data_IF_198796596632
#
_entry.id   IF_198796596632
#
_cell.length_a   1.000
_cell.length_b   1.000
_cell.length_c   1.000
_cell.angle_alpha   90.00
_cell.angle_beta   90.00
_cell.angle_gamma   90.00
#
_symmetry.space_group_name_H-M   'P 1'
#
loop_
_entity.id
_entity.type
_entity.pdbx_description
1 polymer ?
#
# COMPACT_ATOMS: atom_id res chain seq x y z
N UNK A 1 -0.40 34.26 -3.59
CA UNK A 1 -0.68 34.41 -2.48
C UNK A 1 -2.42 34.14 -2.76
N UNK A 2 -2.77 34.61 -3.65
CA UNK A 2 -4.10 34.62 -3.98
C UNK A 2 -4.63 33.38 -3.79
N UNK A 3 -4.04 31.79 -4.56
CA UNK A 3 -4.55 30.50 -4.82
C UNK A 3 -4.38 30.36 -2.90
N UNK A 4 -3.29 30.52 -2.22
CA UNK A 4 -3.41 30.28 -0.96
C UNK A 4 -4.62 30.31 0.23
N UNK A 5 -4.91 32.03 -0.19
CA UNK A 5 -6.09 32.44 0.75
C UNK A 5 -7.34 31.67 0.34
N UNK A 6 -7.26 31.65 -1.05
CA UNK A 6 -8.59 30.06 -1.94
C UNK A 6 -9.09 28.81 -1.28
N UNK A 7 -7.42 28.73 -1.47
CA UNK A 7 -7.53 27.16 -0.51
C UNK A 7 -7.67 26.90 0.69
N UNK A 8 -7.37 27.97 1.38
CA UNK A 8 -7.56 27.87 2.68
C UNK A 8 -9.17 28.51 3.20
N UNK A 9 -9.48 29.31 2.51
CA UNK A 9 -10.82 29.75 2.32
C UNK A 9 -12.00 28.59 2.05
N UNK A 10 -11.76 27.52 1.03
CA UNK A 10 -12.35 26.26 0.65
C UNK A 10 -12.12 25.36 1.34
N UNK A 11 -11.47 24.99 2.56
CA UNK A 11 -11.03 24.35 3.47
C UNK A 11 -10.05 23.10 2.99
N UNK A 12 -9.69 23.35 1.73
CA UNK A 12 -8.43 22.47 1.09
C UNK A 12 -7.28 22.50 2.11
N UNK A 13 -6.97 23.42 2.73
CA UNK A 13 -5.69 24.11 3.47
C UNK A 13 -6.12 24.28 4.56
N UNK A 14 -5.87 23.75 5.88
CA UNK A 14 -6.13 24.14 7.47
C UNK A 14 -5.16 25.92 7.27
N UNK A 15 -3.89 25.80 7.07
CA UNK A 15 -2.98 26.89 6.63
C UNK A 15 -2.20 26.85 5.39
N UNK A 16 -2.23 27.80 5.25
CA UNK A 16 -0.82 28.22 4.22
C UNK A 16 -0.19 29.37 4.60
N UNK A 17 1.39 28.85 3.78
CA UNK A 17 2.19 29.74 3.86
C UNK A 17 2.37 30.53 2.90
N UNK A 18 3.02 31.63 3.06
CA UNK A 18 3.49 32.66 1.93
C UNK A 18 5.10 31.93 1.92
N UNK A 19 6.19 32.84 0.76
CA UNK A 19 7.04 32.51 0.95
C UNK A 19 8.00 33.10 2.15
N UNK A 20 9.06 32.92 2.35
CA UNK A 20 9.92 33.60 3.45
C UNK A 20 10.44 35.09 2.70
N UNK A 21 10.07 36.20 3.52
CA UNK A 21 9.89 37.43 2.94
C UNK A 21 10.94 37.89 4.04
N UNK A 22 11.13 38.70 3.59
CA UNK A 22 12.14 40.17 4.64
C UNK A 22 11.01 40.99 5.18
N UNK A 23 11.07 41.37 6.50
CA UNK A 23 10.40 42.20 7.23
C UNK A 23 9.64 43.57 6.32
N UNK A 24 10.34 44.13 5.62
CA UNK A 24 10.45 45.23 4.74
C UNK A 24 9.44 44.82 3.20
N UNK A 25 9.54 43.77 3.00
CA UNK A 25 8.97 43.11 1.79
C UNK A 25 7.44 42.87 2.64
N UNK A 26 7.13 42.38 3.60
CA UNK A 26 5.82 42.44 4.16
C UNK A 26 5.39 43.61 4.44
N UNK A 27 5.58 44.88 4.42
CA UNK A 27 5.33 45.80 5.37
C UNK A 27 4.40 46.21 4.09
N UNK A 28 5.38 46.23 2.68
CA UNK A 28 4.62 46.87 1.16
C UNK A 28 3.75 46.13 1.12
N UNK A 29 3.33 44.65 1.37
CA UNK A 29 2.13 43.70 0.50
C UNK A 29 1.21 43.83 1.75
N UNK A 30 1.48 44.71 2.73
CA UNK A 30 0.48 44.20 4.27
C UNK A 30 -0.70 44.33 3.68
N UNK A 31 -1.15 45.51 3.13
CA UNK A 31 -2.36 46.60 3.40
C UNK A 31 -3.28 45.38 1.85
N UNK A 32 -2.66 45.28 0.50
CA UNK A 32 -2.94 44.59 -0.27
C UNK A 32 -3.40 42.84 0.30
N UNK A 33 -2.63 42.28 1.08
CA UNK A 33 -2.58 41.21 1.35
C UNK A 33 -3.99 41.14 2.63
N UNK A 34 -3.89 42.23 3.09
CA UNK A 34 -5.25 41.64 3.89
C UNK A 34 -6.39 42.07 3.15
N UNK A 35 -6.35 42.91 2.61
CA UNK A 35 -7.79 43.19 1.91
C UNK A 35 -8.25 42.09 0.69
N UNK A 36 -7.06 41.65 0.01
CA UNK A 36 -7.45 40.00 -0.32
C UNK A 36 -7.73 39.11 0.70
N UNK A 37 -7.30 39.14 1.45
CA UNK A 37 -7.98 37.77 3.00
C UNK A 37 -9.24 38.03 3.28
N UNK A 38 -9.41 39.77 3.79
CA UNK A 38 -10.87 40.10 3.87
C UNK A 38 -11.97 39.55 2.88
N UNK A 39 -11.66 40.05 1.91
CA UNK A 39 -12.62 39.53 0.95
C UNK A 39 -12.95 38.39 1.03
N UNK A 40 -11.69 37.81 1.24
CA UNK A 40 -12.42 35.43 1.28
C UNK A 40 -12.48 35.48 2.44
N UNK A 41 -12.93 36.13 3.44
CA UNK A 41 -13.23 35.80 4.79
C UNK A 41 -11.93 35.42 5.62
N UNK A 42 -10.72 35.01 5.02
CA UNK A 42 -9.59 34.56 5.80
C UNK A 42 -8.89 35.44 6.68
N UNK A 43 -8.17 34.71 7.80
CA UNK A 43 -7.37 35.48 8.80
C UNK A 43 -6.01 35.57 7.91
N UNK A 44 -5.11 36.79 8.54
CA UNK A 44 -3.41 36.62 7.97
C UNK A 44 -2.86 36.93 9.25
N UNK A 45 -2.18 35.94 9.56
CA UNK A 45 -0.88 35.93 10.88
C UNK A 45 0.56 36.49 10.78
N UNK A 46 0.85 37.53 10.93
CA UNK A 46 2.59 37.77 10.42
C UNK A 46 3.33 37.05 11.34
N UNK A 47 3.60 35.73 10.88
CA UNK A 47 5.24 35.02 11.81
C UNK A 47 6.38 35.41 11.53
N UNK A 48 7.27 36.21 12.40
CA UNK A 48 8.16 36.36 12.66
C UNK A 48 9.27 35.04 12.79
N UNK A 49 8.78 34.06 13.29
CA UNK A 49 9.72 33.11 13.50
C UNK A 49 8.89 31.85 13.45
N UNK A 50 9.19 31.33 11.80
CA UNK A 50 8.31 30.18 11.45
C UNK A 50 8.84 28.76 12.56
N UNK A 51 8.01 28.22 12.67
CA UNK A 51 8.54 27.22 13.21
C UNK A 51 9.42 26.01 12.35
N UNK A 52 10.51 24.97 12.76
CA UNK A 52 11.36 24.76 12.23
C UNK A 52 11.17 22.88 12.70
N UNK A 53 10.54 22.17 11.37
CA UNK A 53 10.29 20.69 11.67
C UNK A 53 11.28 20.21 10.74
N UNK A 54 11.62 19.42 10.67
CA UNK A 54 12.14 18.15 9.89
C UNK A 54 11.12 18.28 7.95
N UNK A 55 10.37 18.67 8.01
CA UNK A 55 9.97 18.99 6.33
C UNK A 55 10.60 19.99 5.50
N UNK A 56 11.14 20.88 6.23
CA UNK A 56 12.37 22.21 5.36
C UNK A 56 13.63 22.29 6.05
N UNK A 57 14.54 22.30 5.10
CA UNK A 57 15.99 22.87 6.21
C UNK A 57 15.71 23.65 7.05
N UNK A 58 16.37 23.93 8.21
CA UNK A 58 16.46 24.90 9.35
C UNK A 58 16.58 26.16 8.73
N UNK A 59 17.16 26.36 7.91
CA UNK A 59 17.52 27.73 7.68
C UNK A 59 16.55 28.46 6.85
N UNK A 60 15.63 27.98 5.74
CA UNK A 60 14.50 28.09 5.19
C UNK A 60 13.95 29.37 5.42
N UNK A 61 13.93 30.07 6.65
CA UNK A 61 13.24 31.02 6.98
C UNK A 61 13.84 32.13 8.21
N UNK A 62 15.06 31.98 8.37
CA UNK A 62 16.36 32.20 8.82
C UNK A 62 15.76 33.55 9.08
N UNK A 63 15.77 34.71 9.76
CA UNK A 63 15.62 36.28 9.95
C UNK A 63 15.07 36.24 8.57
N UNK A 64 13.65 35.90 8.34
CA UNK A 64 12.85 35.75 7.43
C UNK A 64 11.67 35.73 8.24
N UNK A 65 9.87 36.56 7.65
CA UNK A 65 8.83 36.48 7.94
C UNK A 65 7.92 35.68 7.18
N UNK A 66 7.37 35.21 7.53
CA UNK A 66 6.04 34.43 6.70
C UNK A 66 4.47 34.82 7.14
N UNK A 67 3.92 35.05 6.10
CA UNK A 67 2.35 35.37 6.43
C UNK A 67 1.61 34.13 6.64
N UNK A 68 0.98 33.56 7.69
CA UNK A 68 -0.08 32.48 7.49
C UNK A 68 -1.39 32.75 7.10
N UNK A 69 -1.90 32.58 6.24
CA UNK A 69 -3.30 32.42 6.18
C UNK A 69 -3.99 31.23 6.83
N UNK A 70 -5.08 31.17 7.29
CA UNK A 70 -5.71 30.71 8.06
C UNK A 70 -7.44 30.84 8.64
N UNK A 71 -8.28 29.96 9.08
CA UNK A 71 -8.98 30.16 9.98
C UNK A 71 -8.37 30.16 11.91
N UNK A 72 -9.55 30.37 12.35
CA UNK A 72 -9.59 30.63 13.74
C UNK A 72 -8.46 29.57 14.60
N UNK A 73 -9.26 28.50 14.13
CA UNK A 73 -9.01 27.17 15.15
C UNK A 73 -7.74 26.43 14.30
N UNK A 74 -7.13 26.78 13.03
CA UNK A 74 -6.17 26.21 12.49
C UNK A 74 -5.06 26.78 12.55
N UNK A 75 -4.85 28.30 13.31
CA UNK A 75 -3.98 29.28 14.10
C UNK A 75 -3.87 28.75 15.19
N UNK A 76 -5.20 28.51 15.84
CA UNK A 76 -4.39 28.21 17.35
C UNK A 76 -4.24 26.56 17.41
N UNK A 77 -4.55 25.74 16.16
CA UNK A 77 -3.55 24.72 16.59
C UNK A 77 -2.13 24.80 16.01
N UNK A 78 -1.79 25.55 15.24
CA UNK A 78 -0.12 26.02 14.91
C UNK A 78 0.54 26.53 15.92
N UNK A 79 -0.16 27.29 16.54
CA UNK A 79 0.44 27.93 17.72
C UNK A 79 0.47 26.91 18.84
N UNK A 80 -0.33 25.91 18.82
CA UNK A 80 -0.28 24.90 20.23
C UNK A 80 1.13 24.13 19.64
N UNK A 81 0.84 23.66 18.45
CA UNK A 81 2.19 22.96 18.03
C UNK A 81 3.55 23.98 18.12
N UNK A 82 3.83 25.33 17.99
CA UNK A 82 4.95 25.70 17.76
C UNK A 82 5.42 25.91 19.49
N UNK A 83 4.70 26.05 20.54
CA UNK A 83 4.27 26.20 21.69
C UNK A 83 5.12 24.54 22.10
N UNK A 84 4.51 23.40 22.22
CA UNK A 84 5.06 21.68 22.51
C UNK A 84 6.18 21.90 21.70
N UNK A 85 6.59 22.51 20.56
CA UNK A 85 7.44 21.53 19.51
C UNK A 85 8.75 20.94 20.44
N UNK A 86 9.33 21.55 21.40
CA UNK A 86 10.87 21.03 22.01
C UNK A 86 10.08 19.86 22.87
N UNK A 87 8.60 19.35 22.92
CA UNK A 87 8.25 18.33 23.52
C UNK A 87 8.29 17.27 22.83
N UNK A 88 7.77 17.70 21.19
CA UNK A 88 7.05 16.39 20.49
C UNK A 88 8.50 15.66 20.17
N UNK A 89 8.04 14.34 19.92
CA UNK A 89 9.07 13.27 18.88
C UNK A 89 9.28 14.42 17.15
N UNK A 90 10.88 14.77 16.56
CA UNK A 90 10.96 15.64 15.64
C UNK A 90 9.80 14.83 14.14
N UNK A 91 9.95 13.55 14.33
CA UNK A 91 9.17 12.86 13.29
C UNK A 91 7.77 13.25 13.30
N UNK A 92 7.01 13.21 15.03
CA UNK A 92 5.45 13.64 15.01
C UNK A 92 5.80 15.23 14.94
N UNK A 93 6.35 15.98 15.11
CA UNK A 93 6.22 17.33 14.97
C UNK A 93 6.00 17.66 13.27
N UNK A 94 6.70 17.48 12.23
CA UNK A 94 7.16 17.39 10.83
C UNK A 94 5.85 16.70 10.73
N UNK A 95 5.18 15.66 10.59
CA UNK A 95 3.87 14.98 10.34
C UNK A 95 2.57 16.23 10.96
N UNK A 96 3.03 16.27 11.91
CA UNK A 96 2.13 17.50 12.21
C UNK A 96 1.50 18.53 11.52
N UNK A 97 2.50 18.98 11.66
CA UNK A 97 2.71 20.26 10.83
C UNK A 97 2.75 20.07 9.11
N UNK A 98 3.22 18.97 8.41
CA UNK A 98 2.52 18.60 7.41
C UNK A 98 1.13 18.89 7.24
N UNK A 99 0.17 18.71 8.01
CA UNK A 99 -1.34 18.06 8.02
C UNK A 99 -1.55 19.45 8.17
N UNK A 100 -1.38 20.06 9.35
CA UNK A 100 -1.64 21.57 9.03
C UNK A 100 -1.44 22.37 7.24
N UNK A 101 -0.45 22.10 7.05
CA UNK A 101 -0.43 22.19 5.45
C UNK A 101 -1.04 21.78 4.70
N UNK A 102 -2.12 20.99 4.63
CA UNK A 102 -2.76 20.12 4.27
C UNK A 102 -1.92 19.27 3.04
N UNK A 103 -0.90 18.18 3.56
CA UNK A 103 0.01 17.87 2.63
C UNK A 103 -0.48 16.20 2.78
N UNK A 104 -0.74 15.48 1.98
CA UNK A 104 -1.01 14.04 2.05
C UNK A 104 0.12 13.13 2.88
N UNK A 105 0.12 12.43 3.03
CA UNK A 105 1.40 11.47 3.53
C UNK A 105 2.34 10.82 3.12
N UNK A 106 1.83 10.73 1.42
CA UNK A 106 3.05 10.73 0.82
C UNK A 106 4.16 11.59 0.39
N UNK A 107 3.33 12.88 0.28
CA UNK A 107 4.29 14.20 0.57
C UNK A 107 5.19 14.16 1.90
N UNK A 108 5.06 14.14 2.68
CA UNK A 108 5.29 14.56 3.76
C UNK A 108 6.57 13.14 3.99
N UNK A 109 6.28 12.12 3.62
CA UNK A 109 6.89 10.99 3.60
C UNK A 109 8.67 11.58 2.80
N UNK A 110 8.10 12.34 1.73
CA UNK A 110 9.40 12.69 0.60
C UNK A 110 9.84 13.93 1.09
N UNK A 111 9.19 15.11 1.92
CA UNK A 111 9.60 15.60 2.69
C UNK A 111 10.81 15.49 3.71
N UNK A 112 10.26 14.71 4.44
CA UNK A 112 11.33 14.04 5.63
C UNK A 112 11.86 12.98 4.87
N UNK A 113 12.28 12.47 3.56
CA UNK A 113 13.25 11.47 3.02
C UNK A 113 14.18 12.53 2.66
N UNK A 114 13.90 14.12 1.97
CA UNK A 114 14.70 15.36 1.95
C UNK A 114 15.38 15.63 3.02
N UNK A 115 15.16 15.75 3.94
CA UNK A 115 15.85 16.00 4.82
C UNK A 115 16.03 15.42 6.22
N UNK A 116 15.75 14.19 6.05
CA UNK A 116 16.21 13.07 7.27
C UNK A 116 16.69 12.29 6.73
N UNK A 117 16.87 11.23 7.92
CA UNK A 117 17.39 9.91 7.10
C UNK A 117 16.33 9.02 7.09
N UNK A 118 15.30 9.44 6.98
CA UNK A 118 13.77 8.46 6.68
C UNK A 118 13.42 7.94 5.46
N UNK A 119 13.65 6.74 5.27
CA UNK A 119 13.28 6.21 3.97
C UNK A 119 11.73 5.23 3.55
N UNK A 120 10.86 4.90 2.79
CA UNK A 120 9.73 4.13 2.24
C UNK A 120 10.27 3.02 1.96
N UNK A 121 9.50 2.03 2.34
CA UNK A 121 9.76 0.27 1.20
C UNK A 121 10.37 0.46 -0.20
N UNK A 122 9.23 2.02 -0.67
CA UNK A 122 9.60 2.41 -2.44
C UNK A 122 10.79 2.56 -2.45
N UNK A 123 11.16 3.34 -1.60
CA UNK A 123 12.76 3.72 -1.76
C UNK A 123 13.61 3.03 -2.62
N UNK A 124 13.64 1.61 -2.01
CA UNK A 124 14.45 0.48 -1.88
C UNK A 124 13.96 -0.04 -3.10
N UNK A 125 12.45 -0.33 -4.17
CA UNK A 125 12.96 -0.54 -5.42
C UNK A 125 11.77 -1.82 -4.90
N UNK A 126 10.15 -1.89 -5.12
CA UNK A 126 9.43 -3.03 -4.71
C UNK A 126 9.10 -3.62 -6.57
N UNK A 127 9.83 -4.46 -6.81
CA UNK A 127 9.55 -5.02 -8.39
C UNK A 127 8.39 -5.85 -8.37
N UNK A 128 7.76 -6.46 -7.12
CA UNK A 128 6.86 -7.60 -7.14
C UNK A 128 5.83 -7.66 -5.96
N UNK A 129 4.69 -8.07 -5.67
CA UNK A 129 4.18 -8.82 -5.04
C UNK A 129 3.91 -10.37 -4.61
N UNK A 130 3.76 -10.57 -4.04
CA UNK A 130 3.64 -12.45 -3.52
C UNK A 130 2.84 -12.81 -2.62
N UNK A 131 1.93 -13.76 -2.36
CA UNK A 131 1.45 -13.98 -1.27
C UNK A 131 1.94 -15.34 -0.85
N UNK A 132 2.00 -15.79 0.16
CA UNK A 132 2.47 -17.36 0.50
C UNK A 132 1.14 -18.13 1.22
N UNK A 133 0.90 -18.80 0.97
CA UNK A 133 -0.36 -19.84 1.55
C UNK A 133 -0.18 -21.32 1.33
N UNK A 134 -0.20 -21.74 2.86
CA UNK A 134 0.26 -23.22 2.82
C UNK A 134 -0.74 -24.16 2.79
N UNK A 135 -0.49 -25.23 2.42
CA UNK A 135 -1.01 -26.67 2.40
C UNK A 135 -0.48 -28.23 2.94
N UNK A 136 -1.79 -29.02 3.48
CA UNK A 136 -1.56 -30.13 3.72
C UNK A 136 -0.73 -30.84 2.12
N UNK A 137 -1.84 -30.59 0.84
CA UNK A 137 -1.52 -31.20 -0.16
C UNK A 137 -1.51 -30.32 -1.19
N UNK A 138 -0.01 -30.08 -1.34
CA UNK A 138 0.56 -29.18 -2.22
C UNK A 138 0.69 -29.83 -3.30
N UNK A 139 0.25 -30.74 -3.89
CA UNK A 139 0.22 -31.26 -5.36
C UNK A 139 -1.47 -30.99 -5.86
N UNK A 140 -2.36 -31.26 -4.75
CA UNK A 140 -3.82 -30.77 -5.27
C UNK A 140 -3.65 -29.37 -5.51
N UNK A 141 -2.97 -28.77 -4.40
CA UNK A 141 -3.00 -27.21 -4.63
C UNK A 141 -2.25 -26.55 -6.05
N UNK A 142 -1.47 -26.83 -6.21
CA UNK A 142 -0.63 -27.06 -7.16
C UNK A 142 -1.31 -27.66 -8.78
N UNK A 143 -2.29 -28.56 -9.08
CA UNK A 143 -3.05 -28.69 -9.57
C UNK A 143 -4.16 -27.69 -10.04
N UNK A 144 -4.76 -27.12 -8.78
CA UNK A 144 -5.77 -26.34 -8.65
C UNK A 144 -5.43 -25.00 -9.22
N UNK A 145 -4.36 -24.18 -8.53
CA UNK A 145 -3.87 -22.95 -9.55
C UNK A 145 -2.95 -22.93 -10.51
N UNK A 146 -2.51 -23.86 -10.94
CA UNK A 146 -1.45 -24.48 -12.44
C UNK A 146 -2.38 -24.82 -13.54
N UNK A 147 -3.21 -26.04 -13.09
CA UNK A 147 -3.99 -26.94 -14.68
C UNK A 147 -5.49 -26.05 -14.15
N UNK A 148 -6.77 -26.02 -12.79
CA UNK A 148 -7.45 -25.33 -13.16
C UNK A 148 -7.74 -24.12 -13.19
N UNK A 149 -7.08 -23.17 -12.34
CA UNK A 149 -7.05 -21.76 -12.71
C UNK A 149 -6.09 -21.55 -14.01
N UNK A 150 -5.00 -22.30 -14.65
CA UNK A 150 -4.15 -22.14 -15.81
C UNK A 150 -3.40 -20.94 -15.37
N UNK A 151 -3.06 -20.75 -13.87
CA UNK A 151 -1.53 -19.50 -14.07
C UNK A 151 -0.72 -20.46 -14.09
N UNK A 152 0.39 -19.80 -14.69
CA UNK A 152 1.45 -19.63 -15.08
C UNK A 152 2.98 -20.28 -13.98
N UNK A 153 3.15 -21.33 -13.63
CA UNK A 153 4.23 -21.95 -12.85
C UNK A 153 5.36 -20.96 -13.20
N UNK A 154 6.07 -20.21 -12.13
CA UNK A 154 7.44 -19.36 -12.61
C UNK A 154 8.39 -19.94 -12.13
N UNK A 155 8.10 -20.46 -10.68
CA UNK A 155 9.52 -21.37 -9.99
C UNK A 155 8.44 -22.63 -9.45
N UNK A 156 9.24 -23.69 -9.19
CA UNK A 156 9.45 -25.28 -8.43
C UNK A 156 10.29 -25.47 -7.90
N UNK A 157 10.40 -25.32 -6.19
CA UNK A 157 11.40 -25.65 -5.16
C UNK A 157 10.66 -27.32 -4.86
N UNK A 158 10.41 -28.03 -5.31
CA UNK A 158 9.62 -28.75 -4.87
C UNK A 158 8.75 -28.69 -3.62
N UNK A 159 9.03 -28.05 -2.61
CA UNK A 159 8.24 -27.97 -1.56
C UNK A 159 7.41 -26.32 -1.33
N UNK A 160 7.99 -25.73 -2.69
CA UNK A 160 7.12 -23.96 -2.62
C UNK A 160 7.01 -24.30 -3.92
N UNK A 161 6.20 -23.80 -4.69
CA UNK A 161 5.83 -23.37 -6.34
C UNK A 161 4.96 -21.88 -6.32
N UNK A 162 5.60 -21.11 -7.09
CA UNK A 162 5.21 -20.25 -7.49
C UNK A 162 4.13 -19.95 -9.00
N UNK A 163 3.02 -19.23 -8.47
CA UNK A 163 2.31 -18.66 -9.50
C UNK A 163 2.40 -17.08 -10.24
N UNK A 164 2.49 -16.71 -10.93
CA UNK A 164 1.97 -15.86 -11.86
C UNK A 164 0.67 -15.11 -11.92
N UNK A 165 0.02 -14.56 -11.10
CA UNK A 165 -1.16 -14.04 -11.60
C UNK A 165 -1.16 -12.75 -12.07
N UNK A 166 -0.66 -11.48 -12.05
CA UNK A 166 -0.62 -10.63 -13.21
C UNK A 166 0.56 -10.36 -13.30
N UNK A 167 1.11 -9.19 -14.17
CA UNK A 167 2.83 -8.25 -14.33
C UNK A 167 3.31 -8.64 -13.20
N UNK A 168 3.15 -8.29 -12.19
CA UNK A 168 4.09 -8.06 -11.18
C UNK A 168 3.07 -8.78 -10.04
N UNK A 169 1.72 -9.25 -9.77
CA UNK A 169 1.59 -9.95 -8.44
C UNK A 169 1.74 -11.60 -8.61
N UNK A 170 2.17 -12.15 -7.42
CA UNK A 170 2.22 -13.60 -7.58
C UNK A 170 1.82 -14.19 -6.24
N UNK A 171 1.74 -15.48 -6.42
CA UNK A 171 1.45 -16.46 -5.31
C UNK A 171 2.29 -17.42 -5.25
N UNK A 172 2.64 -18.11 -3.94
CA UNK A 172 3.59 -19.54 -3.62
C UNK A 172 2.72 -20.04 -2.52
N UNK A 173 2.84 -20.99 -3.03
CA UNK A 173 2.02 -22.76 -2.84
C UNK A 173 3.17 -23.10 -1.76
N UNK A 174 2.54 -23.37 -0.67
CA UNK A 174 4.17 -24.12 0.31
C UNK A 174 3.59 -25.39 1.08
N UNK A 175 4.50 -25.42 1.37
CA UNK A 175 4.32 -27.44 1.71
C UNK A 175 4.21 -27.30 3.32
N UNK A 176 2.98 -27.26 4.34
CA UNK A 176 2.98 -26.74 5.51
C UNK A 176 4.17 -27.46 6.68
N UNK A 177 4.47 -28.76 6.08
CA UNK A 177 5.62 -29.19 6.86
C UNK A 177 6.78 -28.75 6.88
N UNK A 178 7.13 -28.40 6.04
CA UNK A 178 8.42 -26.84 5.86
C UNK A 178 8.21 -25.63 6.42
N UNK A 179 6.86 -25.32 5.63
CA UNK A 179 6.77 -23.73 5.69
C UNK A 179 6.73 -22.95 7.43
N UNK A 180 6.33 -21.76 6.88
CA UNK A 180 6.15 -21.42 8.96
C UNK A 180 4.88 -21.07 9.25
N UNK A 181 3.80 -21.14 8.46
CA UNK A 181 2.57 -21.67 8.79
C UNK A 181 2.22 -23.27 8.78
N UNK A 182 0.88 -23.26 9.58
CA UNK A 182 0.15 -24.97 9.51
C UNK A 182 -0.78 -24.63 8.79
N UNK A 183 -1.55 -25.34 8.32
CA UNK A 183 -2.65 -25.26 7.25
C UNK A 183 -3.96 -25.17 7.76
N UNK A 184 -3.52 -25.58 8.78
CA UNK A 184 -4.91 -25.46 9.94
C UNK A 184 -5.16 -24.04 10.85
N UNK A 185 -4.12 -23.26 10.92
CA UNK A 185 -4.19 -22.20 11.00
C UNK A 185 -5.27 -21.10 10.36
N UNK A 186 -6.15 -20.27 11.00
CA UNK A 186 -6.97 -19.44 10.27
C UNK A 186 -6.21 -19.09 8.96
N UNK A 187 -7.02 -18.83 7.98
CA UNK A 187 -6.76 -18.56 6.61
C UNK A 187 -7.58 -16.73 6.43
N UNK A 188 -7.11 -15.90 7.60
CA UNK A 188 -7.44 -14.69 8.03
C UNK A 188 -6.79 -13.78 6.80
N UNK A 189 -7.64 -14.16 5.51
CA UNK A 189 -6.87 -13.68 4.17
C UNK A 189 -8.02 -13.67 2.78
N UNK A 190 -7.77 -12.92 2.33
CA UNK A 190 -8.61 -13.39 0.88
C UNK A 190 -7.89 -13.13 -0.19
N UNK A 191 -8.05 -13.59 -1.21
CA UNK A 191 -6.87 -13.19 -2.67
C UNK A 191 -7.52 -12.92 -3.72
N UNK A 192 -8.13 -11.21 -4.06
CA UNK A 192 -9.19 -10.82 -5.13
C UNK A 192 -8.09 -10.99 -6.30
N UNK A 193 -8.12 -11.55 -7.17
CA UNK A 193 -7.93 -11.97 -8.77
C UNK A 193 -8.60 -11.01 -9.40
N UNK A 194 -8.26 -10.15 -10.34
CA UNK A 194 -8.66 -8.65 -10.94
C UNK A 194 -8.80 -9.05 -12.42
N UNK A 195 -10.20 -9.15 -12.58
CA UNK A 195 -10.75 -9.86 -13.99
C UNK A 195 -11.76 -9.39 -14.60
N UNK A 196 -12.04 -8.83 -16.03
CA UNK A 196 -13.07 -7.86 -16.14
C UNK A 196 -14.10 -9.34 -17.12
N UNK A 197 -13.86 -10.90 -16.80
CA UNK A 197 -14.03 -11.85 -17.36
C UNK A 197 -14.93 -12.39 -16.12
N UNK A 198 -15.87 -11.76 -15.65
CA UNK A 198 -16.54 -12.54 -14.37
C UNK A 198 -17.59 -13.81 -14.62
N UNK A 199 -18.41 -12.93 -15.33
CA UNK A 199 -19.55 -14.31 -16.37
C UNK A 199 -19.01 -15.60 -16.29
N UNK A 200 -17.61 -15.41 -17.19
CA UNK A 200 -17.42 -16.62 -17.52
C UNK A 200 -16.41 -17.38 -16.53
N UNK A 201 -15.50 -16.33 -15.26
CA UNK A 201 -15.18 -17.39 -14.71
C UNK A 201 -15.99 -18.12 -13.46
N UNK A 202 -16.98 -17.30 -13.46
CA UNK A 202 -18.35 -17.86 -12.60
C UNK A 202 -18.87 -19.19 -13.31
N UNK A 203 -18.98 -19.25 -14.85
CA UNK A 203 -19.49 -20.23 -15.08
C UNK A 203 -18.52 -21.43 -15.30
N UNK A 204 -17.15 -21.26 -15.72
CA UNK A 204 -16.00 -22.27 -15.71
C UNK A 204 -15.93 -22.93 -14.29
N UNK A 205 -16.10 -22.05 -13.44
CA UNK A 205 -15.90 -22.67 -12.29
C UNK A 205 -17.25 -23.45 -11.31
N UNK A 206 -17.91 -23.31 -11.81
CA UNK A 206 -18.88 -24.19 -11.85
C UNK A 206 -19.13 -25.48 -11.99
N UNK A 207 -19.10 -25.00 -13.33
CA UNK A 207 -18.84 -26.04 -14.43
C UNK A 207 -17.75 -27.50 -13.79
N UNK A 208 -16.57 -26.98 -13.42
CA UNK A 208 -15.54 -27.60 -12.48
C UNK A 208 -15.96 -28.11 -11.22
N UNK A 209 -16.73 -27.51 -10.39
CA UNK A 209 -17.68 -27.82 -9.21
C UNK A 209 -16.44 -27.31 -8.15
N UNK A 210 -16.08 -26.00 -8.23
CA UNK A 210 -15.17 -25.56 -7.76
C UNK A 210 -15.91 -24.41 -6.47
N UNK A 211 -16.49 -24.83 -5.61
CA UNK A 211 -17.38 -24.09 -4.29
C UNK A 211 -17.36 -22.75 -4.06
N UNK A 212 -17.94 -22.70 -4.00
CA UNK A 212 -18.87 -20.90 -4.25
C UNK A 212 -19.64 -20.67 -2.95
N UNK A 213 -18.50 -19.52 -2.13
CA UNK A 213 -19.26 -19.13 -0.67
C UNK A 213 -20.26 -18.22 -1.22
N UNK A 214 -19.92 -17.22 -1.69
CA UNK A 214 -20.56 -15.87 -2.42
C UNK A 214 -20.53 -15.86 -4.09
N UNK A 215 -22.30 -15.90 -4.44
CA UNK A 215 -22.19 -15.75 -6.09
C UNK A 215 -22.66 -14.75 -6.81
N UNK A 216 -22.14 -14.54 -7.69
CA UNK A 216 -21.90 -13.46 -8.51
C UNK A 216 -23.37 -12.86 -9.22
N UNK A 217 -23.68 -11.82 -8.62
CA UNK A 217 -24.72 -11.00 -8.49
C UNK A 217 -24.71 -9.54 -8.88
N UNK A 218 -23.89 -9.55 -10.07
CA UNK A 218 -23.73 -8.11 -10.60
C UNK A 218 -24.33 -6.66 -10.15
N UNK A 219 -24.02 -5.44 -10.19
CA UNK A 219 -25.31 -4.25 -9.87
C UNK A 219 -24.96 -3.83 -10.99
N UNK A 220 -25.95 -2.16 -10.72
CA UNK A 220 -25.29 -0.97 -12.05
C UNK A 220 -24.73 -0.28 -11.31
N UNK A 221 -25.21 0.21 -9.88
CA UNK A 221 -24.29 0.94 -8.96
C UNK A 221 -23.78 0.93 -8.18
N UNK A 222 -22.48 0.06 -7.49
CA UNK A 222 -21.64 -0.19 -7.44
C UNK A 222 -19.79 0.08 -7.07
N UNK A 223 -19.18 0.16 -6.52
CA UNK A 223 -17.80 0.20 -6.69
C UNK A 223 -16.80 -1.14 -7.23
N UNK A 224 -17.43 -1.98 -7.31
CA UNK A 224 -17.29 -3.21 -7.84
C UNK A 224 -18.25 -4.55 -7.61
N UNK A 225 -17.45 -5.03 -9.02
CA UNK A 225 -18.50 -6.29 -8.72
C UNK A 225 -17.47 -8.23 -8.87
N UNK A 226 -18.48 -8.79 -8.08
CA UNK A 226 -17.29 -10.06 -7.66
C UNK A 226 -18.07 -11.36 -7.48
N UNK A 227 -17.68 -12.49 -6.87
CA UNK A 227 -18.33 -13.60 -6.72
C UNK A 227 -16.63 -14.03 -5.90
N UNK A 228 -16.88 -14.96 -4.67
CA UNK A 228 -15.88 -15.83 -4.06
C UNK A 228 -16.01 -17.18 -3.92
N UNK A 229 -14.84 -17.99 -4.58
CA UNK A 229 -14.40 -19.15 -4.54
C UNK A 229 -13.89 -19.66 -3.60
N UNK A 230 -13.86 -20.81 -3.16
CA UNK A 230 -13.18 -21.29 -1.73
C UNK A 230 -12.15 -22.38 -2.71
N UNK A 231 -10.76 -22.16 -2.36
CA UNK A 231 -9.53 -23.25 -2.72
C UNK A 231 -9.90 -24.61 -2.33
N UNK A 232 -8.65 -25.38 -2.56
CA UNK A 232 -9.18 -26.96 -1.78
C UNK A 232 -8.72 -26.96 -0.41
N UNK A 233 -7.97 -26.11 0.14
CA UNK A 233 -8.04 -26.18 1.49
C UNK A 233 -9.11 -25.02 2.35
N UNK A 234 -9.19 -23.84 1.91
CA UNK A 234 -10.34 -23.41 2.89
C UNK A 234 -9.91 -21.32 2.17
N UNK A 235 -8.97 -21.48 1.91
CA UNK A 235 -8.34 -19.86 1.21
C UNK A 235 -9.68 -19.32 0.20
N UNK A 236 -9.92 -18.08 0.82
CA UNK A 236 -10.78 -17.25 -0.51
C UNK A 236 -10.27 -16.56 -1.72
N UNK A 237 -10.81 -17.36 -2.29
CA UNK A 237 -10.54 -16.51 -4.16
C UNK A 237 -11.46 -15.45 -4.86
N UNK A 238 -11.55 -14.12 -4.15
CA UNK A 238 -12.18 -13.06 -5.10
C UNK A 238 -12.26 -13.14 -6.16
N UNK A 239 -12.72 -13.22 -7.51
CA UNK A 239 -12.54 -12.74 -8.45
C UNK A 239 -13.60 -11.74 -8.68
N UNK A 240 -13.13 -10.54 -9.32
CA UNK A 240 -13.30 -9.24 -8.95
C UNK A 240 -13.30 -7.83 -10.03
N UNK A 241 -14.08 -7.34 -10.43
CA UNK A 241 -14.00 -6.28 -11.25
C UNK A 241 -14.34 -4.77 -10.75
N UNK A 242 -13.57 -3.56 -10.64
CA UNK A 242 -13.65 -2.72 -9.77
C UNK A 242 -14.64 -2.00 -11.13
N UNK A 243 -14.95 -0.90 -10.86
CA UNK A 243 -15.73 -0.05 -11.46
C UNK A 243 -15.81 1.44 -11.17
N UNK A 244 -15.97 2.48 -12.41
CA UNK A 244 -15.85 3.64 -12.55
C UNK A 244 -16.53 3.94 -11.13
N UNK A 245 -16.38 4.25 -10.11
CA UNK A 245 -17.24 5.11 -8.87
C UNK A 245 -16.38 5.80 -8.22
N UNK A 246 -16.76 7.05 -6.97
CA UNK A 246 -15.63 7.78 -6.54
C UNK A 246 -14.38 7.47 -5.90
N UNK A 247 -14.72 5.82 -5.16
CA UNK A 247 -14.08 5.20 -4.58
C UNK A 247 -12.66 4.67 -5.23
N UNK A 248 -13.11 4.45 -6.99
CA UNK A 248 -11.78 4.13 -7.56
C UNK A 248 -11.44 5.40 -8.16
N UNK A 249 -11.69 6.63 -8.63
CA UNK A 249 -11.25 7.52 -9.28
C UNK A 249 -9.64 7.65 -9.20
N UNK A 250 -8.75 6.98 -8.20
CA UNK A 250 -7.43 7.08 -8.58
C UNK A 250 -7.23 5.44 -9.07
N UNK A 251 -7.78 4.54 -9.12
CA UNK A 251 -7.58 3.33 -9.31
C UNK A 251 -7.58 2.84 -10.57
N UNK A 252 -8.83 3.38 -11.07
CA UNK A 252 -9.53 3.05 -12.34
C UNK A 252 -8.27 3.39 -13.71
N UNK A 253 -7.78 4.44 -13.90
CA UNK A 253 -6.76 5.00 -14.54
C UNK A 253 -6.11 4.08 -14.61
N UNK A 254 -5.46 3.21 -13.68
CA UNK A 254 -4.62 2.38 -13.28
C UNK A 254 -4.65 1.21 -13.67
N UNK A 255 -5.62 0.46 -13.47
CA UNK A 255 -6.10 -0.54 -14.10
C UNK A 255 -6.21 -0.88 -15.92
N UNK A 256 -6.43 0.55 -15.78
CA UNK A 256 -6.67 0.18 -17.74
C UNK A 256 -5.76 -0.03 -18.67
N UNK A 257 -4.21 -0.19 -17.75
CA UNK A 257 -2.97 0.13 -18.27
C UNK A 257 -2.51 -1.48 -18.86
N UNK A 258 -3.06 -2.50 -17.79
CA UNK A 258 -2.76 -3.81 -18.11
C UNK A 258 -3.41 -4.66 -18.78
N UNK A 259 -3.48 -5.19 -18.97
CA UNK A 259 -4.10 -6.23 -20.03
C UNK A 259 -4.11 -7.73 -19.15
N UNK A 260 -5.36 -8.71 -18.83
CA UNK A 260 -5.38 -9.87 -18.15
C UNK A 260 -4.10 -10.65 -18.69
N UNK A 261 -3.31 -11.34 -17.62
CA UNK A 261 -2.51 -12.03 -18.46
C UNK A 261 -3.22 -13.47 -18.79
N UNK A 262 -3.42 -13.88 -19.57
CA UNK A 262 -3.84 -15.60 -20.14
C UNK A 262 -3.74 -16.55 -19.37
N UNK A 263 -4.95 -16.99 -19.35
CA UNK A 263 -4.20 -18.76 -18.61
C UNK A 263 -3.36 -19.70 -19.43
N UNK A 264 -2.57 -20.30 -19.02
CA UNK A 264 -1.74 -21.17 -19.75
C UNK A 264 -2.48 -22.71 -20.22
N UNK A 265 -3.37 -22.87 -20.10
CA UNK A 265 -4.39 -24.12 -19.90
C UNK A 265 -5.17 -23.61 -21.33
N UNK A 266 -5.12 -24.61 -22.46
CA UNK A 266 -6.28 -24.47 -23.53
C UNK A 266 -7.27 -24.66 -23.24
N UNK A 267 -7.60 -25.39 -22.45
CA UNK A 267 -9.32 -26.33 -21.76
C UNK A 267 -9.68 -25.34 -20.95
N UNK A 268 -9.20 -23.82 -20.43
CA UNK A 268 -9.72 -23.35 -19.68
C UNK A 268 -10.46 -22.67 -21.33
N UNK A 269 -12.05 -22.01 -21.31
CA UNK A 269 -12.07 -21.02 -22.28
C UNK A 269 -11.01 -20.20 -22.61
N UNK A 270 -10.49 -20.11 -23.78
CA UNK A 270 -9.68 -19.31 -24.11
C UNK A 270 -9.85 -17.62 -23.92
N UNK A 271 -9.12 -16.86 -23.14
CA UNK A 271 -9.39 -15.01 -22.87
C UNK A 271 -9.36 -15.16 -21.37
N UNK A 272 -9.67 -16.13 -20.66
CA UNK A 272 -9.86 -16.12 -19.28
C UNK A 272 -7.90 -15.76 -18.46
N UNK A 273 -8.04 -14.52 -17.77
CA UNK A 273 -6.97 -14.10 -17.06
C UNK A 273 -7.49 -13.11 -16.12
N UNK A 274 -6.00 -12.71 -15.63
CA UNK A 274 -6.16 -11.52 -14.65
C UNK A 274 -5.27 -10.62 -14.79
N UNK A 275 -5.51 -9.18 -14.48
CA UNK A 275 -4.72 -8.06 -14.61
C UNK A 275 -4.15 -7.28 -13.61
N UNK A 276 -4.28 -8.34 -12.04
CA UNK A 276 -4.27 -7.37 -11.07
C UNK A 276 -4.01 -8.34 -9.78
N UNK A 277 -3.86 -8.17 -8.54
CA UNK A 277 -4.24 -8.87 -7.43
C UNK A 277 -4.45 -8.04 -6.17
N UNK A 278 -5.44 -8.03 -5.39
CA UNK A 278 -5.61 -7.51 -3.97
C UNK A 278 -5.25 -8.60 -3.32
N UNK A 279 -4.52 -8.49 -1.91
CA UNK A 279 -4.25 -9.52 -0.61
C UNK A 279 -4.91 -8.74 -0.04
N UNK A 280 -5.58 -9.02 0.47
CA UNK A 280 -7.04 -8.44 1.75
C UNK A 280 -6.61 -9.09 3.20
N UNK A 281 -6.17 -8.06 4.20
CA UNK A 281 -5.53 -8.53 5.41
C UNK A 281 -6.61 -8.06 6.51
N UNK A 282 -7.29 -8.44 7.64
CA UNK A 282 -7.88 -7.99 8.22
C UNK A 282 -7.11 -7.50 9.45
N UNK A 283 -7.87 -6.60 10.59
CA UNK A 283 -7.84 -6.10 11.43
C UNK A 283 -8.67 -5.58 12.50
N UNK A 284 -8.37 -5.87 13.54
CA UNK A 284 -8.93 -4.73 14.55
C UNK A 284 -8.95 -3.28 14.81
N UNK A 285 -7.80 -3.12 14.88
CA UNK A 285 -7.48 -1.64 14.53
C UNK A 285 -6.96 -1.39 13.23
N UNK A 286 -8.08 -1.26 12.51
CA UNK A 286 -7.49 -0.41 10.78
C UNK A 286 -6.81 0.92 11.02
N UNK A 287 -7.27 1.49 12.03
CA UNK A 287 -6.19 2.79 12.06
C UNK A 287 -4.82 2.80 12.02
N UNK A 288 -4.36 2.28 12.83
CA UNK A 288 -2.80 1.79 13.37
C UNK A 288 -2.91 0.87 12.29
N UNK A 289 -3.36 0.15 11.34
CA UNK A 289 -2.75 -0.09 9.99
C UNK A 289 -2.66 0.73 9.37
N UNK A 290 -4.08 1.16 8.71
CA UNK A 290 -3.22 2.44 7.80
C UNK A 290 -2.40 3.36 7.82
N UNK A 291 -2.23 3.83 9.09
CA UNK A 291 -1.20 4.80 9.72
C UNK A 291 0.48 3.94 9.24
N UNK A 292 0.83 2.86 10.12
CA UNK A 292 1.32 2.29 9.46
C UNK A 292 2.40 1.89 8.14
N UNK A 293 0.91 1.32 7.19
CA UNK A 293 0.93 1.17 5.69
C UNK A 293 1.48 2.67 5.46
N UNK A 294 0.53 3.78 5.30
CA UNK A 294 0.65 4.92 4.97
C UNK A 294 2.11 5.65 5.53
N UNK A 295 2.69 5.40 6.45
CA UNK A 295 3.84 6.20 7.23
C UNK A 295 5.03 5.72 7.21
N UNK A 296 4.97 4.42 7.76
CA UNK A 296 6.26 3.19 8.02
C UNK A 296 6.43 2.17 6.62
N UNK A 297 5.69 1.78 5.92
CA UNK A 297 6.18 1.14 5.01
C UNK A 297 6.37 2.07 3.70
N UNK A 298 5.11 3.12 4.14
CA UNK A 298 5.26 4.16 2.73
C UNK A 298 4.40 4.40 1.42
N UNK A 299 3.46 2.59 1.08
CA UNK A 299 2.75 2.62 0.41
C UNK A 299 1.79 3.79 -0.11
N UNK A 300 1.19 4.51 -1.35
CA UNK A 300 0.04 5.11 -1.78
C UNK A 300 -1.11 4.20 -1.48
N UNK A 301 -2.05 4.94 -0.65
CA UNK A 301 -3.40 5.19 -0.77
C UNK A 301 -3.94 5.13 -1.99
N UNK A 302 -4.91 4.02 -2.68
CA UNK A 302 -5.60 4.43 -4.14
C UNK A 302 -6.88 3.95 -3.68
N UNK A 303 -7.42 3.08 -3.23
CA UNK A 303 -8.77 3.41 -2.16
C UNK A 303 -8.90 3.19 -1.09
N UNK A 304 -9.88 4.21 -1.04
CA UNK A 304 -10.24 4.76 0.43
C UNK A 304 -11.78 4.53 1.12
N UNK A 305 -12.55 3.42 1.73
CA UNK A 305 -13.81 2.96 1.40
C UNK A 305 -14.17 3.87 3.46
N UNK A 306 -13.67 3.54 4.19
CA UNK A 306 -13.58 3.96 5.16
C UNK A 306 -13.54 2.69 6.44
N UNK A 307 -13.98 1.59 5.92
CA UNK A 307 -13.70 0.31 6.31
C UNK A 307 -12.78 -0.83 5.42
N UNK A 308 -12.55 -0.59 4.33
CA UNK A 308 -11.40 -1.42 3.31
C UNK A 308 -11.00 0.06 3.23
N UNK A 309 -9.56 -0.28 2.51
CA UNK A 309 -8.20 0.45 2.04
C UNK A 309 -7.20 -0.40 1.36
N UNK A 310 -7.23 0.17 -0.04
CA UNK A 310 -6.71 -0.23 -1.10
C UNK A 310 -4.94 0.33 -1.15
N UNK A 311 -3.99 -0.52 -0.75
CA UNK A 311 -2.38 0.23 -1.14
C UNK A 311 -1.79 -0.34 -1.88
N UNK A 312 -1.15 0.50 -3.14
CA UNK A 312 -0.54 0.17 -4.08
C UNK A 312 1.22 -0.20 -3.93
N UNK A 313 1.16 -1.65 -3.76
CA UNK A 313 2.68 -2.03 -3.78
C UNK A 313 3.08 -2.12 -4.98
N UNK A 314 2.52 -2.32 -6.17
CA UNK A 314 3.45 -2.65 -7.38
C UNK A 314 2.09 -2.24 -8.56
N UNK A 315 2.68 -2.53 -9.94
CA UNK A 315 2.05 -1.85 -10.61
C UNK A 315 0.57 -2.12 -10.47
N UNK A 316 0.31 -3.48 -10.86
CA UNK A 316 -0.69 -4.67 -10.27
C UNK A 316 -0.81 -5.57 -9.29
N UNK A 317 -0.34 -5.12 -8.21
CA UNK A 317 0.18 -5.63 -6.69
C UNK A 317 -0.58 -5.19 -5.71
N UNK A 318 -1.43 -5.15 -4.91
CA UNK A 318 -2.17 -3.95 -4.10
C UNK A 318 -2.13 -4.78 -2.55
N UNK A 319 -2.34 -4.18 -1.45
CA UNK A 319 -2.20 -4.58 -0.28
C UNK A 319 -3.44 -4.20 -0.16
N UNK A 320 -4.98 -4.89 0.87
CA UNK A 320 -6.19 -4.58 1.09
C UNK A 320 -6.12 -4.54 2.51
N UNK A 321 -6.25 -3.89 3.26
CA UNK A 321 -6.59 -3.50 4.33
C UNK A 321 -8.00 -3.34 4.63
N UNK A 322 -8.63 -4.37 6.11
CA UNK A 322 -10.01 -4.34 6.09
C UNK A 322 -10.67 -4.42 7.57
N UNK A 323 -11.74 -3.76 8.04
CA UNK A 323 -12.12 -3.81 9.01
C UNK A 323 -12.87 -5.01 9.42
N UNK A 324 -11.98 -5.98 10.31
CA UNK A 324 -12.35 -7.39 10.54
C UNK A 324 -14.47 -7.48 11.20
N UNK A 325 -14.58 -5.97 11.45
CA UNK A 325 -15.94 -6.13 11.73
C UNK A 325 -17.02 -6.10 10.08
N UNK A 326 -16.47 -6.07 9.55
CA UNK A 326 -16.98 -5.89 8.08
C UNK A 326 -17.00 -6.42 7.13
N UNK A 327 -15.36 -7.31 7.10
CA UNK A 327 -14.76 -8.02 6.24
C UNK A 327 -15.22 -9.47 6.32
N UNK A 328 -14.99 -10.01 5.54
CA UNK A 328 -15.20 -11.60 5.38
C UNK A 328 -14.45 -12.70 6.29
N UNK A 329 -13.67 -12.09 7.38
CA UNK A 329 -12.72 -12.64 8.67
C UNK A 329 -12.66 -12.09 9.50
N UNK A 330 -13.30 -12.62 10.49
CA UNK A 330 -13.13 -11.99 11.78
C UNK A 330 -10.97 -11.89 12.03
N UNK A 331 -10.80 -11.16 12.66
CA UNK A 331 -9.06 -11.20 13.04
C UNK A 331 -8.80 -12.52 13.50
N UNK A 332 -7.88 -13.09 14.01
CA UNK A 332 -7.06 -13.91 14.39
C UNK A 332 -5.51 -13.80 14.46
N UNK A 333 -5.04 -14.26 15.67
CA UNK A 333 -3.62 -13.93 15.96
C UNK A 333 -2.33 -14.40 15.52
N UNK A 334 -3.16 -16.04 14.82
CA UNK A 334 -2.45 -16.38 14.07
C UNK A 334 -2.83 -16.21 12.54
N UNK A 335 -2.30 -15.63 11.50
CA UNK A 335 -2.43 -15.76 10.16
C UNK A 335 -2.15 -16.76 9.41
N UNK A 336 -2.67 -17.57 8.42
CA UNK A 336 -2.36 -18.84 8.02
C UNK A 336 -1.70 -18.60 6.46
N UNK A 337 -0.95 -17.25 6.01
CA UNK A 337 -0.18 -16.67 5.06
C UNK A 337 0.77 -16.03 5.55
N UNK A 338 1.33 -15.55 4.99
CA UNK A 338 2.69 -14.35 4.98
C UNK A 338 2.24 -13.52 3.45
N UNK A 339 2.65 -12.15 3.64
CA UNK A 339 2.66 -10.68 2.25
C UNK A 339 4.48 -10.92 2.34
N UNK A 340 4.67 -11.16 0.86
CA UNK A 340 5.53 -10.41 0.44
C UNK A 340 5.92 -9.30 -0.33
N UNK A 341 6.98 -8.69 -0.40
CA UNK A 341 7.67 -7.70 -0.69
C UNK A 341 8.75 -8.02 -1.90
N UNK A 342 9.25 -8.56 -3.09
CA UNK A 342 10.25 -8.81 -4.15
C UNK A 342 10.95 -7.55 -3.99
N UNK A 343 12.29 -7.76 -3.37
CA UNK A 343 12.78 -5.92 -3.21
C UNK A 343 13.97 -5.83 -4.25
N UNK A 344 14.42 -5.31 -5.08
CA UNK A 344 15.48 -4.72 -5.26
C UNK A 344 16.40 -4.38 -5.13
N UNK A 345 16.63 -3.42 -4.04
CA UNK A 345 17.65 -3.14 -3.04
C UNK A 345 17.00 -4.07 -1.47
N UNK A 346 17.55 -5.23 -1.41
CA UNK A 346 16.86 -6.00 0.35
C UNK A 346 17.70 -5.78 0.95
N UNK A 347 19.43 -5.69 0.67
CA UNK A 347 20.34 -5.12 1.36
C UNK A 347 19.92 -3.96 1.87
N UNK A 348 19.68 -2.91 1.25
CA UNK A 348 19.65 -1.51 1.89
C UNK A 348 18.55 -1.52 2.38
N UNK A 349 17.14 -2.15 2.12
CA UNK A 349 15.64 -2.20 3.24
C UNK A 349 16.46 -2.98 4.54
N UNK A 350 17.03 -3.85 4.80
CA UNK A 350 17.11 -4.46 5.64
C UNK A 350 18.07 -3.40 6.59
N UNK A 351 19.02 -2.61 6.00
CA UNK A 351 20.31 -2.20 6.75
C UNK A 351 19.43 -1.05 7.56
N UNK A 352 18.66 -0.04 6.83
CA UNK A 352 17.24 0.87 7.23
C UNK A 352 15.90 0.40 8.33
N UNK A 353 15.93 -0.76 8.38
CA UNK A 353 15.13 -1.55 8.93
C UNK A 353 15.86 -1.93 10.29
N UNK A 354 17.29 -2.35 10.55
CA UNK A 354 17.94 -2.36 11.66
C UNK A 354 18.42 -1.28 11.91
N UNK A 355 18.62 -0.30 11.95
CA UNK A 355 18.86 1.16 11.99
C UNK A 355 17.76 2.26 12.35
N UNK A 356 16.30 1.92 12.27
CA UNK A 356 15.09 2.85 12.39
C UNK A 356 14.27 2.09 13.12
N UNK A 357 14.21 0.98 13.02
CA UNK A 357 13.36 -0.06 13.33
C UNK A 357 11.50 0.09 12.90
N UNK A 358 11.23 0.60 11.69
CA UNK A 358 10.15 0.79 11.30
C UNK A 358 9.10 0.16 11.72
N UNK A 359 9.41 -1.10 12.30
CA UNK A 359 8.63 -2.30 12.48
C UNK A 359 9.31 -3.55 13.45
N UNK A 360 8.49 -4.28 13.79
CA UNK A 360 8.71 -5.91 14.45
C UNK A 360 9.92 -6.66 13.17
N UNK A 361 11.07 -7.16 13.40
CA UNK A 361 11.71 -7.57 13.05
C UNK A 361 11.32 -9.05 13.77
N UNK A 362 11.14 -9.90 13.08
CA UNK A 362 10.67 -11.18 13.40
C UNK A 362 11.75 -12.37 13.03
N UNK A 363 12.63 -12.14 11.67
CA UNK A 363 13.32 -13.26 11.33
C UNK A 363 14.53 -12.28 10.92
N UNK A 364 15.42 -12.27 11.06
CA UNK A 364 16.81 -11.88 10.56
C UNK A 364 17.24 -12.40 9.20
N UNK A 365 18.20 -11.73 8.25
CA UNK A 365 18.36 -11.92 7.49
C UNK A 365 18.80 -13.37 7.24
N UNK A 366 18.37 -14.34 5.90
CA UNK A 366 18.80 -15.45 5.62
C UNK A 366 18.76 -16.02 4.55
N UNK A 367 19.26 -17.09 4.21
CA UNK A 367 19.54 -17.47 2.45
C UNK A 367 18.52 -18.88 2.61
N UNK A 368 17.68 -19.04 1.68
CA UNK A 368 17.02 -19.79 0.70
C UNK A 368 18.22 -21.36 0.87
N UNK A 369 17.65 -22.40 0.57
CA UNK A 369 18.50 -23.42 0.19
C UNK A 369 19.13 -23.17 -1.11
N UNK A 370 20.39 -23.85 -1.36
CA UNK A 370 20.92 -23.86 -2.65
C UNK A 370 21.13 -22.63 -3.15
N UNK A 371 20.95 -21.59 -1.97
CA UNK A 371 21.08 -19.60 -2.32
C UNK A 371 20.18 -19.42 -3.56
N UNK A 372 19.27 -20.01 -3.26
CA UNK A 372 17.98 -19.63 -4.55
C UNK A 372 17.65 -18.02 -4.00
N UNK A 373 17.12 -17.78 -3.06
CA UNK A 373 16.91 -16.54 -2.79
C UNK A 373 17.53 -15.74 -1.60
N UNK A 374 17.22 -14.57 -0.83
CA UNK A 374 17.87 -13.95 0.35
C UNK A 374 16.46 -13.52 0.61
N UNK A 375 16.56 -13.18 2.47
CA UNK A 375 15.02 -13.09 2.67
C UNK A 375 15.60 -12.53 4.08
N UNK A 376 14.15 -11.41 4.76
CA UNK A 376 14.07 -11.20 5.85
C UNK A 376 12.92 -10.94 6.47
N UNK A 377 12.20 -11.11 7.29
CA UNK A 377 10.53 -11.30 8.13
C UNK A 377 10.52 -10.05 9.25
N UNK A 378 9.64 -9.21 8.86
CA UNK A 378 8.77 -8.40 9.70
C UNK A 378 7.55 -8.36 10.34
N UNK A 379 6.57 -7.99 10.66
CA UNK A 379 5.01 -8.22 11.32
C UNK A 379 4.61 -6.76 11.26
N UNK A 380 3.71 -7.02 10.51
CA UNK A 380 2.60 -5.52 10.91
C UNK A 380 1.69 -5.53 11.72
N UNK A 381 1.43 -4.29 11.90
CA UNK A 381 0.29 -4.07 13.41
C UNK A 381 -0.81 -5.10 13.51
N UNK A 382 -1.02 -5.59 12.50
CA UNK A 382 -2.34 -7.04 12.70
C UNK A 382 -1.66 -8.30 12.95
N UNK A 383 -0.46 -8.65 12.74
CA UNK A 383 0.28 -10.04 13.22
C UNK A 383 0.73 -11.06 11.94
N UNK A 384 0.27 -10.23 10.79
CA UNK A 384 0.70 -10.75 9.47
C UNK A 384 2.43 -10.46 9.48
N UNK A 385 2.59 -11.82 8.74
CA UNK A 385 4.47 -11.84 8.54
C UNK A 385 4.23 -11.26 6.93
N UNK A 386 5.48 -9.86 6.87
CA UNK A 386 6.20 -9.14 5.69
C UNK A 386 7.59 -9.80 5.73
N UNK A 387 7.53 -10.63 4.57
CA UNK A 387 8.55 -11.14 3.79
C UNK A 387 9.04 -10.10 3.06
N UNK A 388 10.47 -9.82 3.06
CA UNK A 388 11.08 -9.31 1.94
C UNK A 388 12.50 -10.01 1.66
N UNK A 389 12.02 -10.15 0.13
CA UNK A 389 13.09 -10.99 -0.86
C UNK A 389 13.56 -10.62 -1.55
N UNK A 390 14.86 -11.15 -2.17
CA UNK A 390 15.37 -10.99 -3.49
C UNK A 390 15.98 -12.63 -3.98
N UNK A 391 15.66 -12.59 -5.31
CA UNK A 391 16.14 -13.70 -5.85
C UNK A 391 17.35 -14.05 -6.61
N UNK A 392 18.10 -15.40 -6.51
CA UNK A 392 19.45 -14.92 -6.90
C UNK A 392 19.45 -15.61 -8.09
N UNK A 393 20.47 -15.52 -8.94
CA UNK A 393 20.90 -16.25 -10.53
C UNK A 393 20.34 -17.38 -9.91
N UNK A 394 19.89 -18.64 -10.40
CA UNK A 394 19.34 -19.98 -10.17
C UNK A 394 18.86 -20.32 -11.36
N UNK A 395 19.31 -21.77 -11.82
CA UNK A 395 17.93 -22.77 -12.59
C UNK A 395 17.04 -22.76 -12.38
N UNK A 396 16.47 -22.75 -11.29
CA UNK A 396 15.33 -22.76 -10.71
C UNK A 396 14.52 -21.55 -10.62
N UNK A 397 14.95 -20.34 -10.83
CA UNK A 397 14.58 -19.15 -10.88
C UNK A 397 14.86 -18.55 -12.44
N UNK A 398 15.33 -19.17 -13.40
CA UNK A 398 15.82 -18.02 -14.47
C UNK A 398 14.25 -18.02 -15.56
N UNK A 399 13.16 -18.09 -15.14
CA UNK A 399 11.87 -17.90 -15.66
C UNK A 399 11.36 -16.37 -14.93
N UNK A 400 11.16 -17.06 -13.41
CA UNK A 400 10.96 -15.73 -12.59
C UNK A 400 12.18 -14.65 -12.57
N UNK A 401 13.05 -14.51 -12.90
CA UNK A 401 14.11 -13.53 -12.44
C UNK A 401 13.57 -12.48 -14.12
N UNK A 402 13.73 -13.57 -15.05
CA UNK A 402 12.94 -12.11 -16.38
C UNK A 402 12.15 -11.58 -16.26
N UNK A 403 10.80 -11.92 -15.52
CA UNK A 403 9.70 -11.26 -15.23
C UNK A 403 9.71 -9.73 -14.34
N UNK A 404 10.54 -10.52 -13.55
CA UNK A 404 10.63 -9.10 -12.62
C UNK A 404 11.21 -7.57 -13.58
N UNK A 405 10.28 -6.82 -13.04
CA UNK A 405 10.44 -5.69 -13.88
C UNK A 405 11.84 -4.87 -13.53
N UNK A 406 12.54 -4.02 -13.89
CA UNK A 406 13.31 -2.85 -12.97
C UNK A 406 12.51 -1.95 -12.43
N UNK A 407 12.79 -1.10 -11.21
CA UNK A 407 12.25 -0.73 -10.27
C UNK A 407 11.07 0.51 -11.08
N UNK A 408 9.99 0.26 -10.62
CA UNK A 408 8.76 1.09 -10.21
C UNK A 408 8.95 2.53 -9.02
N UNK A 409 8.76 3.26 -9.92
CA UNK A 409 8.77 4.64 -8.99
C UNK A 409 7.00 4.81 -9.15
N UNK A 410 6.87 5.00 -7.32
CA UNK A 410 5.57 6.07 -7.60
C UNK A 410 5.33 7.56 -7.79
N UNK A 411 4.70 8.02 -8.82
CA UNK A 411 4.78 9.41 -9.65
C UNK A 411 3.85 9.95 -8.59
#
# INVERSE_FOLDING_TARGET
MHAFIEMVAADVKPIALSEPMDPKMVDKLWEEVMTMAENAGVGVFREPELIQTSLFPSSVASGKEVLIFHKENSLAAYLDLKSDLSKLDPEAAARRFGRLLGYPSHYINHLLSKNTDFQSLPDFGIQATNIFLYYKDLANASDFYGSLLGLEKVTDYAFAKTFRISTDAYLTLVDEAVGRHKADEPKTVAIALLTDQLPEWYAYLLEKNVPIKYTYKPKTDNAHDGFVAIDPEGYLLEFETFKQHPENELLMPQLKKFEALPTTNPSIAAGLGFYGAVFWTYYEDLQEADIFYKEKVGLPLIVDQGWAKVYQASQTGYIGLVDERRGMHNFTEKKGSSIAFIMQDLEGWYAYVQAQTPFTLHREWYEGADKRYQAFVGIDTGGYFLEFNSFNPHPDNEAFLKLLLPEWKFY
#
